data_IF_417516422567
#
_entry.id   IF_417516422567
#
_cell.length_a   1.000
_cell.length_b   1.000
_cell.length_c   1.000
_cell.angle_alpha   90.00
_cell.angle_beta   90.00
_cell.angle_gamma   90.00
#
_symmetry.space_group_name_H-M   'P 1'
#
loop_
_entity.id
_entity.type
_entity.pdbx_description
1 polymer ?
#
# COMPACT_ATOMS: atom_id res chain seq x y z
N UNK A 1 0.93 5.46 -13.89
CA UNK A 1 0.95 6.08 -12.31
C UNK A 1 2.83 5.71 -11.98
N UNK A 2 3.20 4.44 -11.50
CA UNK A 2 4.13 4.34 -11.51
C UNK A 2 5.12 4.67 -12.10
N UNK A 3 5.39 4.80 -13.50
CA UNK A 3 6.45 5.38 -14.26
C UNK A 3 6.65 6.88 -13.83
N UNK A 4 5.74 7.51 -13.85
CA UNK A 4 5.82 9.02 -13.70
C UNK A 4 5.94 9.12 -12.30
N UNK A 5 5.77 8.66 -11.07
CA UNK A 5 6.44 8.98 -9.71
C UNK A 5 7.75 7.96 -9.76
N UNK A 6 8.41 7.24 -10.39
CA UNK A 6 9.66 6.76 -10.39
C UNK A 6 10.61 7.63 -11.58
N UNK A 7 10.10 8.39 -12.04
CA UNK A 7 10.54 10.02 -12.63
C UNK A 7 10.74 11.40 -12.21
N UNK A 8 9.40 11.45 -11.36
CA UNK A 8 9.07 12.43 -10.91
C UNK A 8 10.04 12.94 -9.53
N UNK A 9 10.18 14.19 -9.32
CA UNK A 9 11.26 14.85 -8.18
C UNK A 9 11.04 14.25 -6.92
N UNK A 10 9.70 13.78 -6.18
CA UNK A 10 9.57 13.40 -5.23
C UNK A 10 10.06 12.34 -5.03
N UNK A 11 9.29 11.21 -6.06
CA UNK A 11 9.85 9.95 -6.17
C UNK A 11 11.39 9.62 -6.06
N UNK A 12 11.90 10.43 -7.02
CA UNK A 12 13.50 10.25 -6.64
C UNK A 12 14.13 10.87 -5.73
N UNK A 13 13.68 11.32 -4.64
CA UNK A 13 13.71 12.25 -3.52
C UNK A 13 13.68 11.03 -2.58
N UNK A 14 12.47 10.46 -2.68
CA UNK A 14 12.37 9.16 -1.45
C UNK A 14 13.56 7.76 -2.13
N UNK A 15 13.27 7.66 -3.27
CA UNK A 15 14.62 6.71 -3.68
C UNK A 15 15.75 6.96 -3.06
N UNK A 16 16.75 8.27 -3.24
CA UNK A 16 17.83 8.90 -3.13
C UNK A 16 18.02 8.62 -1.27
N UNK A 17 16.37 8.99 -0.19
CA UNK A 17 16.55 8.76 1.19
C UNK A 17 16.38 7.53 1.51
N UNK A 18 15.99 5.85 0.67
CA UNK A 18 15.63 5.10 1.03
C UNK A 18 17.18 3.81 0.60
N UNK A 19 18.17 4.33 -0.39
CA UNK A 19 18.93 3.59 -0.77
C UNK A 19 20.07 4.49 -1.55
N UNK A 20 20.31 5.30 -1.23
CA UNK A 20 21.09 6.57 -1.49
C UNK A 20 21.36 6.66 -2.79
N UNK A 21 20.68 5.85 -3.65
CA UNK A 21 20.67 6.40 -5.07
C UNK A 21 19.70 6.26 -6.15
N UNK A 22 19.62 7.37 -6.80
CA UNK A 22 18.18 7.12 -8.14
C UNK A 22 18.23 5.50 -8.61
N UNK A 23 16.96 4.83 -8.68
CA UNK A 23 16.63 3.72 -9.49
C UNK A 23 16.53 3.96 -11.27
N UNK A 24 17.09 3.30 -11.87
CA UNK A 24 16.43 2.91 -13.16
C UNK A 24 15.03 2.41 -13.17
N UNK A 25 14.36 3.66 -14.12
CA UNK A 25 12.61 3.69 -14.39
C UNK A 25 12.20 2.68 -15.48
N UNK A 26 13.30 2.15 -16.15
CA UNK A 26 13.78 1.66 -17.41
C UNK A 26 12.66 0.67 -17.39
N UNK A 27 12.48 -0.02 -16.64
CA UNK A 27 11.48 -1.11 -16.44
C UNK A 27 9.98 -1.18 -16.04
N UNK A 28 9.69 0.18 -15.37
CA UNK A 28 8.18 0.89 -15.29
C UNK A 28 8.09 1.36 -16.78
N UNK A 29 8.66 2.14 -17.51
CA UNK A 29 8.63 2.40 -18.75
C UNK A 29 8.14 1.37 -20.00
N UNK A 30 9.19 0.12 -19.41
CA UNK A 30 8.67 -1.17 -20.57
C UNK A 30 6.85 -1.58 -20.14
N UNK A 31 6.97 -1.54 -18.62
CA UNK A 31 5.57 -2.36 -18.29
C UNK A 31 4.62 -1.31 -18.74
N UNK A 32 4.51 0.38 -18.63
CA UNK A 32 3.73 0.77 -19.20
C UNK A 32 3.54 0.92 -20.81
N UNK A 33 4.30 0.51 -21.52
CA UNK A 33 4.13 0.61 -22.98
C UNK A 33 3.30 -0.86 -23.35
N UNK A 34 3.87 -2.01 -22.64
CA UNK A 34 3.26 -3.22 -22.89
C UNK A 34 2.02 -3.23 -22.15
N UNK A 35 1.79 -2.50 -20.64
CA UNK A 35 0.16 -2.42 -20.62
C UNK A 35 -0.77 -1.79 -20.98
N UNK A 36 -0.17 -0.70 -21.88
CA UNK A 36 -1.10 0.54 -23.44
C UNK A 36 -1.07 -0.36 -24.69
N UNK A 37 -0.10 -1.37 -25.12
CA UNK A 37 -0.01 -2.12 -26.01
C UNK A 37 -1.35 -2.85 -25.79
N UNK A 38 -1.34 -3.71 -24.52
CA UNK A 38 -2.78 -4.60 -24.03
C UNK A 38 -4.28 -3.72 -24.47
N UNK A 39 -4.09 -3.12 -23.82
CA UNK A 39 -5.00 -1.80 -23.64
C UNK A 39 -5.76 -1.54 -25.02
N UNK A 40 -4.70 -1.27 -26.23
CA UNK A 40 -5.17 -0.64 -27.10
C UNK A 40 -5.65 -1.77 -28.45
N UNK A 41 -4.90 -2.71 -28.25
CA UNK A 41 -4.56 -3.98 -29.25
C UNK A 41 -4.66 -5.00 -28.84
N UNK A 42 -4.97 -5.35 -27.76
CA UNK A 42 -5.37 -6.67 -26.80
C UNK A 42 -4.34 -7.60 -27.22
N UNK A 43 -2.92 -7.37 -27.10
CA UNK A 43 -1.73 -8.17 -27.71
C UNK A 43 -1.32 -9.02 -26.34
N UNK A 44 -1.44 -10.05 -26.50
CA UNK A 44 -1.28 -11.40 -25.69
C UNK A 44 -0.09 -11.23 -24.92
N UNK A 45 1.18 -11.44 -25.82
CA UNK A 45 2.08 -11.49 -25.03
C UNK A 45 2.69 -9.87 -24.67
N UNK A 46 2.13 -8.81 -24.69
CA UNK A 46 2.17 -7.97 -24.17
C UNK A 46 1.51 -7.78 -22.60
N UNK A 47 0.21 -8.81 -22.54
CA UNK A 47 -0.39 -8.88 -21.17
C UNK A 47 0.57 -9.65 -20.19
N UNK A 48 1.05 -10.85 -20.97
CA UNK A 48 1.88 -11.62 -20.34
C UNK A 48 3.33 -11.54 -19.66
N UNK A 49 3.65 -10.34 -19.87
CA UNK A 49 4.86 -9.97 -20.10
C UNK A 49 5.06 -8.98 -18.85
N UNK A 50 3.97 -8.27 -19.03
CA UNK A 50 3.32 -7.36 -17.63
C UNK A 50 3.15 -8.18 -16.44
N UNK A 51 1.98 -9.63 -16.50
CA UNK A 51 2.04 -10.41 -15.36
C UNK A 51 3.23 -11.12 -15.22
N UNK A 52 4.13 -11.20 -15.48
CA UNK A 52 5.67 -11.76 -15.37
C UNK A 52 6.19 -10.49 -14.28
N UNK A 53 6.34 -9.82 -15.05
CA UNK A 53 7.14 -8.06 -13.93
C UNK A 53 6.25 -8.23 -12.74
N UNK A 54 4.73 -8.60 -12.68
CA UNK A 54 4.15 -8.13 -11.63
C UNK A 54 4.27 -8.88 -10.72
N UNK A 55 4.51 -10.10 -11.16
CA UNK A 55 5.00 -11.42 -9.89
C UNK A 55 6.15 -10.89 -9.39
N UNK A 56 7.05 -10.87 -10.42
CA UNK A 56 8.86 -10.90 -10.05
C UNK A 56 8.33 -9.42 -9.04
N UNK A 57 7.89 -8.52 -8.87
CA UNK A 57 7.92 -7.66 -7.97
C UNK A 57 7.67 -8.05 -6.83
N UNK A 58 6.26 -8.97 -6.90
CA UNK A 58 5.32 -9.34 -6.01
C UNK A 58 6.25 -10.50 -5.16
N UNK A 59 7.28 -11.30 -5.77
CA UNK A 59 8.16 -11.98 -4.95
C UNK A 59 9.46 -11.37 -4.48
N UNK A 60 10.09 -10.49 -5.01
CA UNK A 60 11.12 -9.53 -4.52
C UNK A 60 10.68 -9.17 -3.17
N UNK A 61 9.15 -8.52 -3.35
CA UNK A 61 9.18 -7.72 -2.05
C UNK A 61 8.31 -8.70 -0.99
N UNK A 62 7.98 -9.96 -1.26
CA UNK A 62 8.26 -10.85 0.09
C UNK A 62 9.24 -11.59 -0.20
N UNK A 63 10.02 -11.88 -0.79
CA UNK A 63 11.41 -12.44 -0.20
C UNK A 63 12.39 -12.44 1.07
N UNK A 64 12.17 -11.19 1.34
CA UNK A 64 13.14 -10.81 2.97
C UNK A 64 11.84 -11.13 3.64
N UNK A 65 10.55 -11.57 3.65
CA UNK A 65 10.23 -11.77 4.49
C UNK A 65 9.86 -13.56 4.73
N UNK A 66 9.75 -14.08 3.61
CA UNK A 66 10.27 -15.68 3.24
C UNK A 66 11.06 -16.15 3.35
N UNK A 67 12.16 -15.48 3.31
CA UNK A 67 13.98 -15.89 3.68
C UNK A 67 14.01 -16.05 5.03
N UNK A 68 13.43 -15.09 6.02
CA UNK A 68 13.45 -14.95 7.56
C UNK A 68 13.52 -16.57 8.10
N UNK A 69 14.26 -16.32 9.28
CA UNK A 69 14.87 -17.73 9.84
C UNK A 69 13.89 -17.11 11.83
N UNK A 70 14.40 -16.29 12.11
CA UNK A 70 13.89 -15.50 13.09
C UNK A 70 12.05 -15.70 13.30
N UNK A 71 10.86 -15.25 12.21
CA UNK A 71 9.80 -15.02 12.49
C UNK A 71 8.83 -15.75 11.78
N UNK A 72 8.00 -16.22 12.04
CA UNK A 72 7.11 -17.04 10.97
C UNK A 72 5.52 -16.41 10.57
N UNK A 73 5.56 -16.18 9.40
CA UNK A 73 4.04 -15.88 8.68
C UNK A 73 2.86 -16.42 9.76
N UNK A 74 2.69 -15.44 9.51
CA UNK A 74 0.92 -16.05 10.87
C UNK A 74 -0.27 -16.01 9.40
N UNK A 75 -1.23 -17.22 9.86
CA UNK A 75 -2.34 -17.72 9.10
C UNK A 75 -3.58 -16.93 9.35
N UNK A 76 -3.62 -16.56 10.42
CA UNK A 76 -4.82 -15.81 10.72
C UNK A 76 -4.32 -14.74 12.26
N UNK A 77 -5.11 -13.66 11.95
CA UNK A 77 -5.03 -12.86 13.39
C UNK A 77 -5.34 -13.67 14.38
N UNK A 78 -4.62 -13.43 15.19
CA UNK A 78 -4.98 -13.53 16.92
C UNK A 78 -6.62 -13.59 17.50
N UNK A 79 -7.11 -14.52 18.06
CA UNK A 79 -8.78 -14.72 18.39
C UNK A 79 -9.14 -13.23 18.73
N UNK A 80 -8.40 -12.86 19.43
CA UNK A 80 -8.57 -11.39 20.28
C UNK A 80 -8.33 -10.12 19.88
N UNK A 81 -7.89 -10.44 18.18
CA UNK A 81 -7.29 -9.46 17.49
C UNK A 81 -8.00 -7.99 17.61
N UNK A 82 -9.35 -8.45 17.21
CA UNK A 82 -10.66 -6.84 17.98
C UNK A 82 -11.67 -7.27 18.80
N UNK A 83 -10.59 -7.79 20.13
CA UNK A 83 -11.14 -7.05 21.24
C UNK A 83 -11.29 -5.55 21.41
N UNK A 84 -12.26 -5.39 22.07
CA UNK A 84 -12.58 -4.10 22.74
C UNK A 84 -11.32 -3.52 23.44
N UNK A 85 -10.80 -2.14 23.75
CA UNK A 85 -9.57 -1.62 23.88
C UNK A 85 -9.80 -1.92 25.32
N UNK A 86 -9.00 -1.95 26.53
CA UNK A 86 -9.02 -1.85 27.55
C UNK A 86 -9.35 -0.80 28.25
N UNK A 87 -10.42 -1.09 29.29
CA UNK A 87 -11.06 0.25 29.79
C UNK A 87 -9.87 1.22 30.32
N UNK A 88 -8.80 0.95 30.36
CA UNK A 88 -7.75 2.50 30.99
C UNK A 88 -7.80 2.85 29.85
N UNK A 89 -7.55 2.37 28.13
CA UNK A 89 -7.01 3.15 27.14
C UNK A 89 -8.93 3.97 26.39
N UNK A 90 -9.65 3.44 26.59
CA UNK A 90 -10.67 4.01 26.78
C UNK A 90 -11.09 5.41 27.31
N UNK A 91 -10.62 5.19 28.80
CA UNK A 91 -10.58 6.46 29.41
C UNK A 91 -9.97 7.90 29.31
N UNK A 92 -8.97 7.29 29.07
CA UNK A 92 -7.83 7.80 28.32
C UNK A 92 -7.94 8.84 26.56
N UNK A 93 -8.59 7.73 25.50
CA UNK A 93 -9.37 8.12 24.31
C UNK A 93 -10.53 9.45 24.85
N UNK A 94 -11.39 8.90 25.51
CA UNK A 94 -12.19 9.99 25.70
C UNK A 94 -12.08 11.46 25.77
N UNK A 95 -11.25 11.70 26.61
CA UNK A 95 -10.67 12.96 26.94
C UNK A 95 -9.59 13.63 26.20
N UNK A 96 -9.38 12.57 24.87
CA UNK A 96 -7.95 13.03 24.20
C UNK A 96 -8.68 14.07 22.84
N UNK A 97 -7.86 14.46 22.05
CA UNK A 97 -8.49 15.72 21.06
C UNK A 97 -9.13 14.66 20.26
N UNK A 98 -8.87 13.67 20.23
CA UNK A 98 -9.17 12.51 19.07
C UNK A 98 -10.75 11.91 19.23
N UNK A 99 -10.68 11.05 20.52
CA UNK A 99 -12.03 11.45 21.19
C UNK A 99 -13.34 12.26 21.10
N UNK A 100 -12.41 13.57 21.54
CA UNK A 100 -13.78 14.58 21.02
C UNK A 100 -13.76 15.09 19.78
N UNK A 101 -13.27 14.95 18.86
CA UNK A 101 -13.19 15.30 17.09
C UNK A 101 -14.31 14.11 17.19
N UNK A 102 -14.09 12.96 17.21
CA UNK A 102 -14.47 12.28 17.17
C UNK A 102 -16.40 12.06 17.22
N UNK A 103 -16.51 12.47 18.66
CA UNK A 103 -17.75 12.91 19.28
C UNK A 103 -18.50 14.08 18.62
N UNK A 104 -17.51 15.04 18.30
CA UNK A 104 -18.05 16.24 17.42
C UNK A 104 -18.68 15.95 16.49
N UNK A 105 -18.00 15.33 15.50
CA UNK A 105 -18.34 14.66 14.03
C UNK A 105 -19.37 13.65 14.39
N UNK A 106 -19.53 12.94 15.12
CA UNK A 106 -20.41 12.10 15.00
C UNK A 106 -21.94 12.53 15.62
N UNK A 107 -22.10 13.48 16.70
CA UNK A 107 -22.99 14.25 16.80
C UNK A 107 -23.59 15.40 15.74
N UNK A 108 -22.30 15.80 14.76
CA UNK A 108 -22.60 16.81 13.13
C UNK A 108 -22.77 15.94 12.21
N UNK A 109 -23.27 14.32 12.47
CA UNK A 109 -23.50 13.54 11.81
C UNK A 109 -25.04 13.53 11.57
N UNK A 110 -26.05 14.29 12.47
CA UNK A 110 -27.55 13.90 12.47
C UNK A 110 -27.76 14.69 11.19
N UNK A 111 -27.41 15.18 10.57
CA UNK A 111 -27.63 15.45 8.76
C UNK A 111 -27.85 13.99 8.25
N UNK A 112 -28.91 14.05 7.47
CA UNK A 112 -29.33 13.03 6.79
C UNK A 112 -28.73 12.79 5.46
N UNK A 113 -27.88 12.03 5.10
CA UNK A 113 -27.29 11.81 3.66
C UNK A 113 -27.42 10.11 3.71
N UNK A 114 -28.46 9.52 3.22
CA UNK A 114 -28.84 8.31 2.47
C UNK A 114 -27.18 7.99 1.58
N UNK A 115 -26.31 7.25 1.57
CA UNK A 115 -25.96 6.59 0.64
C UNK A 115 -24.48 5.79 0.88
#
# INVERSE_FOLDING_TARGET
EEHADCKGIRGKFHQYFVHGTTLDCSQWQKDYENCMLWRNKKDLNALKAVVESEEKRKHDRLKASYDNDVWELRSKPPENWNAPLPDWLNKKFENSYLGLSTKQQLEKKSSCCIS
#
